data_IF_171196313560
#
_entry.id   IF_171196313560
#
_cell.length_a   1.000
_cell.length_b   1.000
_cell.length_c   1.000
_cell.angle_alpha   90.00
_cell.angle_beta   90.00
_cell.angle_gamma   90.00
#
_symmetry.space_group_name_H-M   'P 1'
#
loop_
_entity.id
_entity.type
_entity.pdbx_description
1 polymer ?
#
# COMPACT_ATOMS: atom_id res chain seq x y z
N UNK A 1 -2.50 -10.87 17.33
CA UNK A 1 -3.29 -9.91 16.83
C UNK A 1 -3.06 -9.63 16.03
N UNK A 2 -4.20 -9.43 14.93
CA UNK A 2 -4.82 -9.12 13.19
C UNK A 2 -4.22 -7.35 13.75
N UNK A 3 -3.76 -7.24 12.49
CA UNK A 3 -3.53 -5.99 12.43
C UNK A 3 -3.97 -5.08 10.82
N UNK A 4 -5.16 -3.87 10.70
CA UNK A 4 -5.17 -3.22 9.69
C UNK A 4 -4.00 -2.47 9.49
N UNK A 5 -2.97 -2.57 8.21
CA UNK A 5 -1.80 -2.07 8.15
C UNK A 5 -2.30 -0.43 7.40
N UNK A 6 -3.36 -0.63 6.68
CA UNK A 6 -3.52 0.53 5.84
C UNK A 6 -4.61 1.64 5.80
N UNK A 7 -4.73 2.30 6.41
CA UNK A 7 -5.82 3.55 6.50
C UNK A 7 -5.47 4.94 6.96
N UNK A 8 -6.53 6.06 6.34
CA UNK A 8 -6.22 7.54 6.64
C UNK A 8 -7.40 8.02 7.19
N UNK A 9 -6.46 8.81 7.93
CA UNK A 9 -7.58 9.69 8.69
C UNK A 9 -7.29 11.08 8.38
N UNK A 10 -7.57 11.98 9.57
CA UNK A 10 -7.81 13.68 9.07
C UNK A 10 -6.30 14.54 8.66
N UNK A 11 -5.33 13.64 8.56
CA UNK A 11 -3.76 14.15 7.85
C UNK A 11 -3.68 13.99 6.13
N UNK A 12 -4.85 12.93 5.57
CA UNK A 12 -5.13 12.43 4.34
C UNK A 12 -5.85 13.66 3.97
N UNK A 13 -6.02 14.46 3.05
CA UNK A 13 -7.22 15.25 2.22
C UNK A 13 -8.17 15.14 1.73
N UNK A 14 -8.06 13.45 1.37
CA UNK A 14 -9.28 12.35 1.12
C UNK A 14 -10.67 11.81 1.79
N UNK A 15 -9.72 11.43 3.23
CA UNK A 15 -10.00 11.09 4.42
C UNK A 15 -10.81 12.71 5.20
N UNK A 16 -11.74 12.19 5.99
CA UNK A 16 -12.92 12.87 7.13
C UNK A 16 -12.57 11.78 8.39
N UNK A 17 -11.98 11.29 8.51
CA UNK A 17 -12.46 9.73 9.20
C UNK A 17 -10.82 10.25 9.97
N UNK A 18 -11.38 10.45 11.69
CA UNK A 18 -10.24 10.53 12.86
C UNK A 18 -9.85 9.85 13.55
N UNK A 19 -9.04 9.57 14.08
CA UNK A 19 -7.70 8.95 14.40
C UNK A 19 -8.80 7.76 15.72
N UNK A 20 -9.50 8.88 16.25
CA UNK A 20 -10.85 8.19 17.69
C UNK A 20 -11.80 7.67 16.43
N UNK A 21 -11.97 8.31 15.56
CA UNK A 21 -13.26 7.43 14.50
C UNK A 21 -12.26 6.03 14.41
N UNK A 22 -11.52 5.59 13.82
CA UNK A 22 -10.76 4.81 13.20
C UNK A 22 -10.33 3.83 14.47
N UNK A 23 -9.70 4.11 15.55
CA UNK A 23 -9.80 3.67 16.79
C UNK A 23 -10.71 2.99 17.65
N UNK A 24 -12.06 3.57 17.47
CA UNK A 24 -13.33 2.62 17.83
C UNK A 24 -13.65 2.15 17.15
N UNK A 25 -13.57 2.04 15.68
CA UNK A 25 -14.02 0.96 14.57
C UNK A 25 -13.04 -0.41 14.97
N UNK A 26 -12.08 -0.08 15.17
CA UNK A 26 -11.13 -1.31 14.97
C UNK A 26 -11.44 -2.21 16.71
N UNK A 27 -11.85 -1.18 17.86
CA UNK A 27 -11.83 -2.43 18.77
C UNK A 27 -12.95 -2.82 18.94
N UNK A 28 -14.23 -2.47 17.94
CA UNK A 28 -15.36 -3.21 17.64
C UNK A 28 -15.12 -4.40 16.87
N UNK A 29 -13.78 -4.31 16.37
CA UNK A 29 -13.88 -5.71 15.70
C UNK A 29 -12.23 -6.50 16.39
N UNK A 30 -11.93 -6.08 17.58
CA UNK A 30 -10.63 -6.50 18.46
C UNK A 30 -9.54 -6.47 17.22
N UNK A 31 -9.08 -5.55 16.08
CA UNK A 31 -7.89 -4.90 15.43
C UNK A 31 -6.88 -4.65 15.95
N UNK A 32 -5.90 -4.61 15.88
CA UNK A 32 -4.62 -3.43 15.43
C UNK A 32 -5.00 -2.62 14.29
N UNK A 33 -4.35 -1.62 14.86
CA UNK A 33 -4.27 -0.56 13.39
C UNK A 33 -3.21 0.07 13.38
N UNK A 34 -2.54 0.55 12.18
CA UNK A 34 -1.52 1.25 11.67
C UNK A 34 -1.73 2.91 10.72
N UNK A 35 -2.08 3.98 11.38
CA UNK A 35 -2.49 5.19 10.53
C UNK A 35 -1.28 5.45 9.42
N UNK A 36 -2.15 5.43 8.51
CA UNK A 36 -0.76 5.83 7.20
C UNK A 36 -1.17 6.84 6.32
N UNK A 37 -1.15 7.45 6.54
CA UNK A 37 -1.66 9.27 6.22
C UNK A 37 -0.65 9.33 4.71
N UNK A 38 -1.10 9.72 3.67
CA UNK A 38 -0.72 9.68 2.23
C UNK A 38 0.79 11.08 2.38
N UNK A 39 1.60 10.69 1.90
CA UNK A 39 2.55 11.57 1.31
C UNK A 39 3.18 11.14 0.28
N UNK A 40 2.77 12.22 -0.96
CA UNK A 40 2.68 12.09 -2.05
C UNK A 40 3.27 13.49 -2.59
N UNK A 41 4.69 13.75 -2.60
CA UNK A 41 5.38 14.89 -2.37
C UNK A 41 5.63 15.39 -3.83
N UNK A 42 5.52 16.51 -4.55
CA UNK A 42 5.22 17.05 -5.71
C UNK A 42 4.58 16.45 -6.63
N UNK A 43 3.00 16.32 -5.98
CA UNK A 43 1.98 15.52 -6.60
C UNK A 43 1.38 16.05 -8.36
N UNK A 44 1.59 15.62 -9.29
CA UNK A 44 1.32 16.18 -10.82
C UNK A 44 0.08 17.00 -10.86
N UNK A 45 -0.67 16.85 -9.72
CA UNK A 45 -2.07 17.78 -10.13
C UNK A 45 -2.35 18.67 -8.99
N UNK A 46 -1.59 18.49 -7.94
CA UNK A 46 -1.56 19.37 -7.22
C UNK A 46 -0.24 19.50 -6.17
N UNK A 47 1.06 19.76 -6.50
CA UNK A 47 2.20 19.71 -5.32
C UNK A 47 2.08 19.33 -3.44
N UNK A 48 0.83 20.35 -3.40
CA UNK A 48 0.92 20.33 -1.88
C UNK A 48 0.02 19.57 -1.29
N UNK A 49 -1.01 18.90 -2.27
CA UNK A 49 -2.20 18.19 -1.85
C UNK A 49 -2.23 17.06 -0.66
N UNK A 50 -0.92 16.23 -1.13
CA UNK A 50 -0.92 15.14 -0.71
C UNK A 50 0.20 15.08 0.37
N UNK A 51 0.60 16.38 1.02
CA UNK A 51 1.46 16.08 2.40
C UNK A 51 1.26 17.23 3.36
N UNK A 52 1.84 16.93 4.77
CA UNK A 52 0.88 16.64 5.97
C UNK A 52 2.66 17.82 7.17
N UNK A 53 2.21 18.47 7.79
CA UNK A 53 3.23 18.84 8.95
C UNK A 53 3.59 17.77 9.74
N UNK A 54 4.71 16.53 9.39
CA UNK A 54 4.79 15.91 10.42
C UNK A 54 5.15 15.86 11.90
N UNK A 55 5.69 16.95 12.14
CA UNK A 55 5.68 16.92 13.34
C UNK A 55 4.39 17.82 14.20
N UNK A 56 3.53 17.91 14.00
CA UNK A 56 2.13 18.09 14.12
C UNK A 56 1.72 16.95 14.15
N UNK A 57 1.37 15.92 13.15
CA UNK A 57 1.20 14.52 13.00
C UNK A 57 1.37 13.67 14.17
N UNK A 58 3.05 13.93 14.44
CA UNK A 58 3.67 12.93 15.82
C UNK A 58 2.78 13.65 17.03
N UNK A 59 2.64 14.92 17.24
CA UNK A 59 2.28 16.03 18.13
C UNK A 59 0.67 15.50 18.27
N UNK A 60 -0.25 15.51 17.44
CA UNK A 60 -1.57 15.40 17.99
C UNK A 60 -1.71 14.04 18.02
N UNK A 61 -1.11 12.84 17.18
CA UNK A 61 -1.63 11.25 17.17
C UNK A 61 -0.58 10.44 18.31
N UNK A 62 0.79 11.47 18.10
CA UNK A 62 1.63 10.36 19.41
C UNK A 62 0.61 9.82 20.65
N UNK A 63 0.08 10.65 21.37
CA UNK A 63 -0.66 10.12 22.82
C UNK A 63 -1.56 9.27 22.53
N UNK A 64 -2.12 9.06 21.09
CA UNK A 64 -2.65 7.53 20.97
C UNK A 64 -2.34 6.69 20.90
N UNK A 65 -0.93 6.90 20.43
CA UNK A 65 -0.31 5.51 19.75
C UNK A 65 0.40 4.32 21.39
N UNK A 66 0.13 3.15 20.59
CA UNK A 66 -0.27 2.05 21.65
C UNK A 66 -0.03 0.89 21.08
N UNK A 67 -0.19 -0.60 21.74
CA UNK A 67 0.11 -1.55 20.94
C UNK A 67 -0.78 -2.36 20.14
N UNK A 68 -1.62 -1.47 19.81
CA UNK A 68 -3.30 -1.36 19.29
C UNK A 68 -3.34 -0.49 18.18
N UNK A 69 -3.04 0.81 18.38
CA UNK A 69 -2.62 2.16 17.27
C UNK A 69 -1.09 2.30 16.95
N UNK A 70 -0.81 2.15 15.92
CA UNK A 70 0.50 2.63 15.38
C UNK A 70 0.38 3.41 14.48
N UNK A 71 1.83 4.26 14.57
CA UNK A 71 1.46 5.73 13.38
C UNK A 71 3.16 5.22 12.20
N UNK A 72 2.18 5.32 10.94
CA UNK A 72 2.91 4.90 10.07
C UNK A 72 2.74 6.16 9.13
N UNK A 73 3.01 5.98 7.45
CA UNK A 73 2.57 6.77 6.62
C UNK A 73 2.93 5.99 5.19
N UNK A 74 1.83 6.35 4.11
CA UNK A 74 1.96 5.88 3.00
C UNK A 74 2.94 6.97 2.09
N UNK A 75 3.99 6.14 1.28
CA UNK A 75 5.05 7.45 0.52
C UNK A 75 4.43 7.02 -0.79
N UNK A 76 4.11 7.81 -1.62
CA UNK A 76 3.91 7.55 -2.92
C UNK A 76 5.17 7.90 -3.84
N UNK A 77 5.83 7.17 -4.23
CA UNK A 77 7.06 6.62 -5.18
C UNK A 77 7.06 7.98 -6.38
N UNK A 78 7.91 8.40 -6.19
CA UNK A 78 8.36 9.12 -7.18
C UNK A 78 10.15 9.28 -7.37
N UNK A 79 10.52 9.53 -8.90
CA UNK A 79 11.96 9.28 -9.06
C UNK A 79 12.74 10.77 -8.23
N UNK A 80 11.70 11.61 -8.46
CA UNK A 80 12.49 12.84 -8.57
C UNK A 80 12.08 12.82 -7.01
N UNK A 81 11.39 12.61 -6.24
CA UNK A 81 11.71 12.88 -4.76
C UNK A 81 12.23 11.98 -3.88
N UNK A 82 12.29 10.75 -4.67
CA UNK A 82 13.15 9.64 -3.75
C UNK A 82 13.84 10.11 -2.47
N UNK A 83 14.80 10.98 -2.62
CA UNK A 83 15.90 11.52 -2.08
C UNK A 83 15.21 12.07 -0.31
N UNK A 84 14.45 12.29 -0.62
CA UNK A 84 13.09 12.93 0.27
C UNK A 84 12.90 11.83 0.88
N UNK A 85 12.08 11.01 0.58
CA UNK A 85 11.23 9.91 0.79
C UNK A 85 12.25 9.28 1.77
N UNK A 86 13.24 9.17 1.04
CA UNK A 86 14.75 7.80 1.64
C UNK A 86 14.30 8.79 3.59
N UNK A 87 14.70 9.91 4.01
CA UNK A 87 15.18 10.59 4.87
C UNK A 87 13.88 10.32 5.83
N UNK A 88 12.45 10.67 5.38
CA UNK A 88 11.30 10.23 6.25
C UNK A 88 11.57 9.35 7.45
N UNK A 89 11.54 7.94 7.18
CA UNK A 89 11.97 7.23 8.29
C UNK A 89 13.07 7.19 8.76
N UNK A 90 14.19 8.04 8.64
CA UNK A 90 15.49 8.16 9.27
C UNK A 90 15.08 9.01 10.64
N UNK A 91 14.21 9.79 9.85
CA UNK A 91 13.51 11.23 10.42
C UNK A 91 12.88 11.13 11.65
N UNK A 92 12.23 10.69 11.33
CA UNK A 92 10.99 10.61 12.24
C UNK A 92 10.65 9.31 12.72
N UNK A 93 9.89 9.04 13.88
CA UNK A 93 9.63 7.54 14.62
C UNK A 93 8.16 6.97 13.76
N UNK A 94 8.10 6.96 12.65
CA UNK A 94 7.52 6.02 12.10
C UNK A 94 7.73 4.37 13.16
N UNK A 95 6.24 3.74 12.47
CA UNK A 95 6.15 2.30 12.84
C UNK A 95 5.92 2.27 12.03
N UNK A 96 5.83 2.23 10.72
CA UNK A 96 5.74 1.63 9.41
C UNK A 96 5.61 2.24 8.28
N UNK A 97 6.11 2.17 7.38
CA UNK A 97 6.38 3.07 6.21
C UNK A 97 5.71 2.19 5.09
N UNK A 98 4.52 2.53 4.29
CA UNK A 98 4.04 1.77 3.17
C UNK A 98 4.68 2.48 2.05
N UNK A 99 5.12 1.79 0.95
CA UNK A 99 5.90 2.73 -0.31
C UNK A 99 4.34 2.08 -1.28
N UNK A 100 4.29 3.23 -1.91
CA UNK A 100 2.57 3.06 -2.82
C UNK A 100 3.24 3.72 -4.64
N UNK A 101 2.47 3.25 -5.56
CA UNK A 101 2.81 3.66 -7.02
C UNK A 101 1.21 4.44 -7.32
N UNK A 102 1.33 5.78 -6.99
CA UNK A 102 0.21 6.46 -7.31
C UNK A 102 0.06 7.40 -8.60
N UNK A 103 1.11 7.82 -9.45
CA UNK A 103 1.91 8.17 -10.18
C UNK A 103 2.75 6.97 -11.21
N UNK A 104 2.67 7.31 -12.50
CA UNK A 104 3.62 6.56 -13.66
C UNK A 104 4.29 7.74 -14.09
N UNK A 105 5.52 8.23 -14.62
CA UNK A 105 5.94 9.55 -15.04
C UNK A 105 5.34 10.44 -15.29
N UNK A 106 5.35 10.88 -13.90
CA UNK A 106 4.76 12.52 -13.34
C UNK A 106 3.14 12.36 -13.67
N UNK A 107 2.21 10.96 -14.20
CA UNK A 107 0.43 10.77 -14.22
C UNK A 107 -0.04 10.44 -13.68
N UNK A 108 -1.00 10.96 -13.00
CA UNK A 108 -1.60 10.65 -12.06
C UNK A 108 -2.68 8.90 -12.66
N UNK A 109 -2.26 7.65 -11.98
CA UNK A 109 -3.47 6.57 -12.05
C UNK A 109 -4.92 7.37 -12.04
N UNK A 110 -5.05 7.98 -11.25
CA UNK A 110 -6.84 8.20 -11.28
C UNK A 110 -7.60 8.87 -12.39
N UNK A 111 -6.35 9.70 -13.03
CA UNK A 111 -6.54 10.08 -14.81
C UNK A 111 -7.06 9.36 -15.94
N UNK A 112 -7.79 9.54 -16.21
CA UNK A 112 -8.31 8.53 -17.33
C UNK A 112 -7.65 9.01 -18.64
N UNK A 113 -7.00 10.00 -18.88
CA UNK A 113 -5.99 10.57 -19.84
C UNK A 113 -4.55 10.31 -20.13
N UNK A 114 -4.30 9.40 -18.17
CA UNK A 114 -3.31 8.33 -18.15
C UNK A 114 -2.97 7.60 -18.82
N UNK A 115 -4.22 6.85 -19.41
CA UNK A 115 -4.19 5.27 -20.13
C UNK A 115 -4.77 5.71 -21.67
N UNK A 116 -4.59 7.71 -22.06
CA UNK A 116 -5.27 7.55 -23.38
C UNK A 116 -4.03 7.23 -24.44
N UNK A 117 -5.02 6.51 -25.29
CA UNK A 117 -4.20 5.86 -26.64
C UNK A 117 -3.01 4.83 -26.19
N UNK A 118 -3.30 4.21 -25.21
CA UNK A 118 -2.66 2.85 -25.01
C UNK A 118 -3.73 1.89 -24.64
N UNK A 119 -3.12 0.26 -25.14
CA UNK A 119 -4.14 -0.88 -24.89
C UNK A 119 -3.34 -1.07 -23.11
N UNK A 120 -4.55 -2.03 -22.64
CA UNK A 120 -4.24 -2.62 -21.36
C UNK A 120 -2.63 -2.88 -21.16
N UNK A 121 -2.24 -3.83 -22.00
CA UNK A 121 -1.21 -4.16 -21.77
C UNK A 121 -0.03 -3.49 -21.74
N UNK A 122 -0.17 -2.73 -22.29
CA UNK A 122 0.98 -1.14 -22.65
C UNK A 122 0.88 -0.50 -21.45
N UNK A 123 -0.41 -0.07 -20.37
CA UNK A 123 -0.73 0.66 -19.98
C UNK A 123 0.18 -0.23 -18.48
N UNK A 124 0.01 -1.64 -18.50
CA UNK A 124 0.37 -2.69 -17.20
C UNK A 124 1.90 -2.85 -17.70
N UNK A 125 2.43 -2.91 -18.25
CA UNK A 125 3.72 -2.66 -18.76
C UNK A 125 4.98 -1.44 -18.29
N UNK A 126 3.89 -0.40 -18.81
CA UNK A 126 4.25 1.07 -18.07
C UNK A 126 4.10 1.05 -16.37
N UNK A 127 2.98 0.70 -16.08
CA UNK A 127 3.23 0.63 -14.30
C UNK A 127 4.31 -0.11 -13.76
N UNK A 128 4.59 -1.06 -14.01
CA UNK A 128 5.67 -2.07 -13.60
C UNK A 128 6.57 -1.96 -14.09
N UNK A 129 7.26 -1.14 -15.14
CA UNK A 129 8.57 -0.53 -15.38
C UNK A 129 8.75 0.75 -14.40
N UNK A 130 7.82 1.34 -14.60
CA UNK A 130 8.08 2.65 -13.32
C UNK A 130 8.54 2.45 -12.11
N UNK A 131 7.15 1.07 -11.46
CA UNK A 131 7.71 0.42 -10.43
C UNK A 131 9.34 -0.06 -9.97
N UNK A 132 9.72 -0.61 -10.45
CA UNK A 132 11.18 -0.89 -11.29
C UNK A 132 11.82 0.13 -11.11
N UNK A 133 11.61 1.10 -11.69
CA UNK A 133 12.53 2.83 -11.26
C UNK A 133 12.48 2.87 -10.49
N UNK A 134 11.26 3.14 -9.54
CA UNK A 134 11.12 3.78 -8.47
C UNK A 134 11.61 2.86 -7.31
N UNK A 135 11.65 1.85 -7.19
CA UNK A 135 12.12 0.51 -6.46
C UNK A 135 13.73 0.56 -6.25
N UNK A 136 14.28 1.31 -7.50
CA UNK A 136 15.93 1.23 -7.42
C UNK A 136 16.28 2.23 -6.60
N UNK A 137 15.08 3.45 -6.01
CA UNK A 137 15.85 4.54 -5.97
C UNK A 137 15.20 4.58 -4.15
N UNK A 138 14.17 3.96 -4.00
CA UNK A 138 13.63 4.07 -2.37
C UNK A 138 14.17 2.80 -1.90
N UNK A 139 14.80 3.36 -0.58
CA UNK A 139 15.37 1.83 0.17
C UNK A 139 14.53 1.84 1.45
N UNK A 140 13.95 3.19 1.61
CA UNK A 140 13.63 3.19 3.20
C UNK A 140 11.37 3.15 3.56
N UNK A 141 11.48 1.73 3.10
CA UNK A 141 10.03 1.39 3.07
C UNK A 141 10.10 0.06 3.27
N UNK A 142 8.86 -0.11 4.20
CA UNK A 142 8.49 -1.88 4.42
C UNK A 142 8.05 -2.85 3.82
N UNK A 143 6.65 -1.97 3.43
CA UNK A 143 6.04 -3.34 2.81
C UNK A 143 5.59 -2.59 1.47
N UNK A 144 5.51 -2.71 0.42
CA UNK A 144 5.15 -2.66 -1.10
C UNK A 144 3.55 -2.68 -1.24
N UNK A 145 2.65 -1.43 -1.21
CA UNK A 145 1.28 -1.33 -1.23
C UNK A 145 0.44 -1.46 -2.89
N UNK A 146 -0.56 -1.64 -2.62
CA UNK A 146 -1.77 -1.89 -3.45
C UNK A 146 -1.06 -2.47 -4.87
N UNK A 147 -0.42 -3.62 -5.04
CA UNK A 147 0.11 -3.97 -6.48
C UNK A 147 -0.60 -3.64 -7.62
N UNK A 148 -2.46 -3.63 -7.23
CA UNK A 148 -3.34 -3.35 -8.17
C UNK A 148 -4.02 -1.99 -8.42
N UNK A 149 -3.02 -0.90 -7.94
CA UNK A 149 -3.85 0.68 -7.59
C UNK A 149 -4.13 0.75 -9.04
N UNK A 150 -3.42 0.51 -9.97
CA UNK A 150 -4.33 1.32 -11.10
C UNK A 150 -5.71 0.36 -11.84
N UNK A 151 -6.21 -0.86 -11.27
CA UNK A 151 -7.22 -1.52 -11.57
C UNK A 151 -8.57 -0.43 -11.15
N UNK A 152 -8.19 -0.13 -9.87
CA UNK A 152 -9.32 0.60 -9.55
C UNK A 152 -9.68 2.28 -10.35
N UNK A 153 -9.23 2.45 -11.46
CA UNK A 153 -9.23 3.65 -12.35
C UNK A 153 -9.09 3.14 -13.74
N UNK A 154 -8.55 2.59 -14.58
CA UNK A 154 -7.89 2.48 -15.62
C UNK A 154 -9.23 1.60 -16.34
N UNK A 155 -9.64 2.54 -17.58
CA UNK A 155 -10.42 2.67 -18.41
C UNK A 155 -11.13 1.14 -19.42
N UNK A 156 -10.28 0.04 -19.25
CA UNK A 156 -10.49 -1.12 -19.86
C UNK A 156 -12.19 -1.59 -19.65
N UNK A 157 -12.26 -2.63 -20.51
CA UNK A 157 -13.65 -3.67 -19.70
C UNK A 157 -13.04 -4.61 -19.00
N UNK A 158 -12.16 -5.10 -18.95
CA UNK A 158 -10.97 -5.90 -18.31
C UNK A 158 -9.84 -5.42 -17.42
N UNK A 159 -10.31 -5.11 -16.35
CA UNK A 159 -9.71 -4.31 -15.44
C UNK A 159 -8.34 -4.96 -14.22
N UNK A 160 -8.84 -6.48 -14.46
CA UNK A 160 -7.44 -6.86 -13.68
C UNK A 160 -6.66 -7.18 -14.40
N UNK A 161 -5.06 -7.69 -13.35
CA UNK A 161 -3.69 -7.66 -13.76
C UNK A 161 -3.80 -9.25 -13.62
N UNK A 162 -3.48 -9.36 -15.02
CA UNK A 162 -2.85 -10.86 -15.62
C UNK A 162 -1.91 -11.47 -15.73
N UNK A 163 -1.23 -11.86 -15.04
CA UNK A 163 0.53 -12.26 -14.75
C UNK A 163 0.73 -12.10 -16.31
N UNK A 164 0.13 -13.57 -16.69
CA UNK A 164 0.74 -13.90 -18.34
C UNK A 164 0.63 -12.40 -19.38
N UNK A 165 0.11 -11.18 -19.12
CA UNK A 165 0.51 -10.36 -19.79
C UNK A 165 1.54 -9.58 -19.75
N UNK A 166 2.07 -9.28 -18.88
CA UNK A 166 3.64 -9.18 -18.51
C UNK A 166 4.65 -10.09 -17.16
N UNK A 167 5.13 -11.02 -17.91
CA UNK A 167 5.03 -12.15 -16.49
C UNK A 167 6.59 -11.93 -15.89
N UNK A 168 7.55 -11.64 -17.25
CA UNK A 168 8.91 -11.43 -17.09
C UNK A 168 8.89 -9.69 -15.99
N UNK A 169 8.30 -8.57 -16.05
CA UNK A 169 8.29 -7.40 -15.67
C UNK A 169 7.70 -7.79 -14.34
N UNK A 170 6.31 -8.42 -13.96
CA UNK A 170 6.06 -8.90 -12.39
C UNK A 170 7.03 -9.48 -11.91
N UNK A 171 7.76 -10.56 -12.57
CA UNK A 171 9.15 -11.51 -12.06
C UNK A 171 10.05 -10.14 -11.73
N UNK A 172 10.40 -9.65 -12.26
CA UNK A 172 11.34 -8.44 -11.95
C UNK A 172 11.41 -7.37 -10.82
N UNK A 173 9.86 -6.88 -11.16
CA UNK A 173 9.77 -6.25 -9.27
C UNK A 173 9.34 -7.16 -8.24
N UNK A 174 8.72 -8.62 -7.97
CA UNK A 174 8.98 -9.10 -7.15
C UNK A 174 10.15 -9.55 -6.56
N UNK A 175 10.80 -10.03 -7.50
CA UNK A 175 12.86 -10.70 -7.21
C UNK A 175 13.25 -9.32 -6.32
N UNK A 176 13.01 -7.73 -7.37
CA UNK A 176 13.35 -6.87 -6.71
C UNK A 176 13.24 -6.11 -4.83
N UNK A 177 11.79 -6.61 -4.41
CA UNK A 177 10.80 -6.63 -3.24
C UNK A 177 11.92 -7.45 -2.53
N UNK A 178 11.94 -8.89 -2.68
CA UNK A 178 12.77 -9.93 -2.15
C UNK A 178 14.06 -9.71 -1.64
N UNK A 179 14.86 -8.99 -2.48
CA UNK A 179 15.85 -8.85 -2.66
C UNK A 179 16.46 -7.38 -1.78
N UNK A 180 15.36 -7.00 -1.91
CA UNK A 180 14.96 -5.79 -0.24
C UNK A 180 14.51 -6.32 0.70
N UNK A 181 14.15 -7.27 1.24
CA UNK A 181 13.81 -8.07 2.35
C UNK A 181 12.16 -7.26 2.49
N UNK A 182 11.65 -6.62 1.34
CA UNK A 182 9.96 -5.76 1.80
C UNK A 182 9.09 -7.15 1.61
N UNK A 183 7.78 -6.63 2.69
CA UNK A 183 6.76 -7.42 2.37
C UNK A 183 5.66 -6.71 1.13
N UNK A 184 4.87 -7.53 0.82
CA UNK A 184 4.16 -6.82 -0.51
C UNK A 184 2.42 -6.96 0.72
N UNK A 185 1.70 -5.80 0.23
CA UNK A 185 0.44 -5.26 1.30
C UNK A 185 -0.61 -6.34 -0.04
N UNK A 186 -1.62 -6.98 0.75
CA UNK A 186 -2.95 -7.29 0.47
C UNK A 186 -3.83 -6.30 0.81
N UNK A 187 -4.33 -5.50 -0.14
CA UNK A 187 -5.06 -4.62 0.05
C UNK A 187 -6.21 -4.71 -0.05
N UNK A 188 -7.28 -4.58 0.57
CA UNK A 188 -8.86 -5.18 0.34
C UNK A 188 -9.75 -4.40 -0.13
N UNK A 189 -9.31 -3.19 -0.56
CA UNK A 189 -10.55 -1.88 -1.10
C UNK A 189 -11.34 -3.01 -2.58
N UNK A 190 -10.12 -3.51 -3.28
CA UNK A 190 -11.30 -4.79 -4.51
C UNK A 190 -11.81 -6.09 -3.80
N UNK A 191 -11.87 -6.38 -2.98
CA UNK A 191 -11.64 -7.72 -2.73
C UNK A 191 -13.31 -8.11 -2.44
N UNK A 192 -14.44 -7.34 -2.75
CA UNK A 192 -15.39 -7.51 -3.04
C UNK A 192 -15.62 -7.84 -4.70
N UNK A 193 -14.70 -7.97 -5.65
CA UNK A 193 -15.05 -8.69 -6.95
C UNK A 193 -13.53 -10.14 -6.60
N UNK A 194 -14.62 -11.37 -6.88
CA UNK A 194 -14.06 -12.72 -6.96
C UNK A 194 -12.89 -12.82 -8.54
N UNK A 195 -13.31 -11.36 -9.39
CA UNK A 195 -12.59 -11.40 -10.62
C UNK A 195 -10.66 -11.07 -9.99
N UNK A 196 -11.04 -10.09 -9.11
CA UNK A 196 -9.99 -9.15 -8.41
C UNK A 196 -9.20 -10.32 -7.21
N UNK A 197 -9.72 -11.28 -6.49
CA UNK A 197 -9.38 -11.97 -5.85
C UNK A 197 -8.43 -13.04 -6.86
N UNK A 198 -8.97 -13.77 -7.57
CA UNK A 198 -8.48 -14.96 -8.29
C UNK A 198 -7.66 -14.15 -9.21
N UNK A 199 -7.32 -12.72 -9.81
CA UNK A 199 -6.19 -12.14 -10.37
C UNK A 199 -5.23 -12.05 -8.98
N UNK A 200 -5.22 -11.43 -7.80
CA UNK A 200 -3.88 -11.11 -7.11
C UNK A 200 -3.53 -12.42 -6.62
N UNK A 201 -4.27 -12.99 -5.93
CA UNK A 201 -4.00 -14.74 -5.53
C UNK A 201 -3.20 -15.38 -6.57
N UNK A 202 -3.05 -15.53 -7.82
CA UNK A 202 -2.08 -15.85 -9.17
C UNK A 202 -0.76 -14.86 -8.66
N UNK A 203 -0.73 -13.71 -8.50
CA UNK A 203 0.35 -12.63 -8.30
C UNK A 203 1.06 -12.77 -7.11
N UNK A 204 -0.09 -13.00 -5.87
CA UNK A 204 0.85 -13.60 -4.30
C UNK A 204 1.38 -14.87 -4.61
N UNK A 205 0.59 -15.79 -5.32
CA UNK A 205 1.30 -17.42 -5.47
C UNK A 205 2.84 -17.24 -6.34
N UNK A 206 2.77 -16.47 -7.08
CA UNK A 206 3.73 -16.09 -8.05
C UNK A 206 5.09 -15.57 -6.94
N UNK A 207 4.76 -14.75 -6.57
CA UNK A 207 5.37 -14.44 -4.87
C UNK A 207 6.37 -14.85 -4.48
N UNK A 208 5.46 -15.59 -3.55
CA UNK A 208 5.66 -16.92 -3.20
C UNK A 208 6.81 -18.01 -3.47
N UNK A 209 6.65 -18.00 -4.83
CA UNK A 209 7.30 -19.21 -6.20
C UNK A 209 8.63 -18.47 -5.83
N UNK A 210 8.66 -17.46 -5.89
CA UNK A 210 10.03 -16.61 -6.44
C UNK A 210 10.78 -16.23 -5.13
N UNK A 211 10.58 -16.97 -4.08
CA UNK A 211 10.49 -16.81 -2.42
C UNK A 211 10.36 -15.50 -1.84
N UNK A 212 9.12 -15.09 -2.13
CA UNK A 212 8.68 -13.67 -1.37
C UNK A 212 7.82 -14.35 -0.10
N UNK A 213 7.97 -14.06 1.41
CA UNK A 213 7.47 -14.79 2.36
C UNK A 213 6.49 -14.09 3.11
N UNK A 214 6.59 -12.25 2.82
CA UNK A 214 5.98 -11.97 4.14
C UNK A 214 4.80 -10.76 2.69
N UNK A 215 3.22 -10.95 4.49
CA UNK A 215 2.42 -9.98 3.73
C UNK A 215 1.99 -9.15 4.80
N UNK A 216 1.44 -7.55 4.55
CA UNK A 216 0.64 -7.11 4.81
C UNK A 216 -0.72 -6.87 4.87
N UNK A 217 -1.59 -6.99 5.66
CA UNK A 217 -3.05 -6.44 5.35
C UNK A 217 -3.81 -5.04 5.51
N UNK A 218 -3.99 -4.84 4.58
CA UNK A 218 -4.81 -3.11 4.67
C UNK A 218 -5.71 -3.15 3.68
N UNK A 219 -7.12 -2.19 4.40
CA UNK A 219 -8.17 -2.16 4.10
C UNK A 219 -7.96 -0.47 3.20
N UNK A 220 -7.06 0.04 3.67
CA UNK A 220 -7.01 1.34 2.46
C UNK A 220 -8.40 2.12 3.45
N UNK A 221 -8.83 2.40 4.58
CA UNK A 221 -9.91 2.82 5.10
C UNK A 221 -9.77 4.43 4.68
N UNK A 222 -10.91 5.33 4.07
CA UNK A 222 -10.63 6.66 4.33
C UNK A 222 -12.02 6.92 4.81
N UNK A 223 -12.40 5.72 5.26
CA UNK A 223 -14.13 6.15 6.70
C UNK A 223 -14.19 5.14 7.74
N UNK A 224 -14.73 5.36 8.34
CA UNK A 224 -14.82 4.20 9.83
C UNK A 224 -15.53 2.98 9.58
N UNK A 225 -16.33 2.87 8.51
CA UNK A 225 -16.68 1.68 7.92
C UNK A 225 -16.00 0.74 7.08
N UNK A 226 -15.00 1.31 6.85
CA UNK A 226 -14.31 0.62 6.03
C UNK A 226 -12.82 -0.23 6.41
N UNK A 227 -12.86 0.11 8.11
CA UNK A 227 -12.19 -0.04 8.53
C UNK A 227 -11.70 -1.45 9.03
N UNK A 228 -11.28 -2.25 8.99
CA UNK A 228 -10.76 -3.77 9.14
C UNK A 228 -11.77 -4.68 7.65
N UNK A 229 -12.16 -3.71 7.13
CA UNK A 229 -13.12 -4.58 5.80
C UNK A 229 -12.44 -5.74 4.69
N UNK A 230 -13.28 -6.88 5.10
CA UNK A 230 -12.25 -8.23 4.19
C UNK A 230 -11.14 -8.03 4.85
N UNK A 231 -10.85 -8.39 5.55
CA UNK A 231 -9.55 -8.72 6.19
C UNK A 231 -9.10 -10.48 6.31
N UNK A 232 -10.73 -10.79 6.50
CA UNK A 232 -10.55 -12.14 6.69
C UNK A 232 -10.34 -12.65 5.03
N UNK A 233 -11.09 -12.16 3.72
CA UNK A 233 -10.48 -12.41 2.60
C UNK A 233 -9.16 -12.42 2.06
N UNK A 234 -8.54 -11.53 2.63
CA UNK A 234 -7.49 -11.18 2.72
C UNK A 234 -6.04 -12.24 3.34
N UNK A 235 -6.35 -12.23 4.53
CA UNK A 235 -5.91 -13.96 4.93
C UNK A 235 -6.37 -15.16 4.34
N UNK A 236 -7.26 -15.41 3.83
CA UNK A 236 -7.49 -16.56 3.00
C UNK A 236 -6.60 -16.55 1.70
N UNK A 237 -6.65 -15.27 1.23
CA UNK A 237 -5.51 -15.57 -0.15
C UNK A 237 -4.20 -15.28 0.52
N UNK A 238 -3.71 -14.91 1.40
CA UNK A 238 -1.92 -15.24 2.03
C UNK A 238 -2.39 -16.73 2.70
N UNK A 239 -3.17 -17.10 3.06
CA UNK A 239 -3.35 -18.61 3.23
C UNK A 239 -2.81 -19.31 2.10
N UNK A 240 -3.77 -19.19 1.44
CA UNK A 240 -3.74 -19.85 -0.21
C UNK A 240 -2.56 -19.86 -1.17
N UNK A 241 -2.00 -18.51 -1.28
CA UNK A 241 -0.75 -18.44 -1.20
C UNK A 241 0.82 -18.37 -0.49
N UNK A 242 0.53 -19.58 0.39
CA UNK A 242 1.47 -19.76 1.32
C UNK A 242 2.38 -18.84 2.19
N UNK A 243 1.74 -17.38 2.02
CA UNK A 243 2.59 -16.07 2.58
C UNK A 243 1.79 -16.00 4.10
N UNK A 244 3.09 -14.83 4.79
CA UNK A 244 2.78 -14.84 6.43
C UNK A 244 2.10 -13.65 6.70
N UNK A 245 0.80 -13.06 7.10
CA UNK A 245 0.93 -11.99 7.55
C UNK A 245 1.65 -11.47 8.71
N UNK A 246 1.98 -10.20 8.48
CA UNK A 246 3.12 -9.58 9.20
C UNK A 246 2.20 -7.89 9.22
N UNK A 247 2.96 -7.27 10.59
CA UNK A 247 2.75 -6.10 10.89
C UNK A 247 4.35 -4.81 11.04
N UNK A 248 4.11 -3.91 10.90
CA UNK A 248 5.65 -3.64 11.51
C UNK A 248 5.17 -2.73 12.81
N UNK A 249 5.98 -2.74 14.24
CA UNK A 249 5.98 -1.67 15.40
C UNK A 249 7.54 -1.31 15.27
N UNK A 250 7.95 -0.03 15.06
CA UNK A 250 9.03 0.71 15.16
C UNK A 250 10.02 0.03 13.56
N UNK A 251 9.48 0.07 12.89
CA UNK A 251 9.69 -0.40 11.90
C UNK A 251 10.47 -1.97 11.80
N UNK A 252 9.91 -2.89 13.00
CA UNK A 252 10.24 -4.05 13.60
C UNK A 252 9.17 -4.74 12.82
N UNK A 253 9.37 -5.77 12.18
CA UNK A 253 8.72 -7.10 11.78
C UNK A 253 8.07 -7.29 12.39
N UNK A 254 6.59 -7.93 12.64
CA UNK A 254 6.05 -9.10 13.64
C UNK A 254 4.55 -9.56 13.43
N UNK A 255 4.91 -10.84 13.72
CA UNK A 255 3.73 -11.55 12.62
C UNK A 255 2.47 -11.58 13.25
N UNK A 256 1.43 -11.68 12.60
CA UNK A 256 0.30 -11.34 13.30
C UNK A 256 -0.29 -13.31 13.98
N UNK A 257 -1.37 -12.85 14.48
CA UNK A 257 -1.45 -14.48 14.91
C UNK A 257 -3.13 -14.21 15.12
N UNK A 258 -3.93 -15.22 14.35
CA UNK A 258 -5.33 -15.51 14.30
C UNK A 258 -5.92 -15.99 15.49
#
# INVERSE_FOLDING_TARGET
MIFDAHMHCQYSIDSKMSAEEAKAAALQQNLGIIITEHWDEDYPTNPEAFVFDIEDYFKQLGPYRSKKLLLGIEVGMQEETAANDNLLGRKYPFDFILGSMHCVNRRDLYEEKTYAGKTKQEAVEEFLLATLANLKLHDNFDSFAHIDYMCRYMPYDDKELVYAEAPELFDEVFKMLITMDKAIEINTRRLDSSDAVNSLLVLYKRFRELGGRYVTLGSDAHYKEHVGRRLDIAREIAEAAGLVPVYFEQRKMQRMIF
#
